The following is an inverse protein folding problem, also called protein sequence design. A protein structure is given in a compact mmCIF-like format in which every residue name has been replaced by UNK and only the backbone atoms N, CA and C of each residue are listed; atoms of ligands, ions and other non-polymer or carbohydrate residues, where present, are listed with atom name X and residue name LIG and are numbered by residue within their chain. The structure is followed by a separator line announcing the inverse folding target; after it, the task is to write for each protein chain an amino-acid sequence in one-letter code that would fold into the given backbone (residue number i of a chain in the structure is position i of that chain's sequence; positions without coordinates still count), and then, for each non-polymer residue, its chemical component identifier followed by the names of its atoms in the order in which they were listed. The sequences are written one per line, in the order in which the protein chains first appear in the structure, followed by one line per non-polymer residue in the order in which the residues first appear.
data_IF_744545100063
#
_entry.id   IF_744545100063
#
_cell.length_a   1.000
_cell.length_b   1.000
_cell.length_c   1.000
_cell.angle_alpha   90.00
_cell.angle_beta   90.00
_cell.angle_gamma   90.00
#
_symmetry.space_group_name_H-M   'P 1'
#
loop_
_entity.id
_entity.type
_entity.pdbx_description
1 polymer ?
#
# COMPACT_ATOMS: atom_id res chain seq x y z
N UNK A 1 -9.97 0.22 -16.84
CA UNK A 1 -8.41 0.20 -16.15
C UNK A 1 -8.75 -0.98 -15.25
N UNK A 2 -7.62 -1.23 -15.18
CA UNK A 2 -7.18 -2.32 -14.46
C UNK A 2 -6.67 -1.52 -13.08
N UNK A 3 -7.05 -2.14 -11.48
CA UNK A 3 -6.62 -1.81 -10.54
C UNK A 3 -6.21 -3.04 -9.73
N UNK A 4 -5.59 -3.08 -9.28
CA UNK A 4 -5.12 -4.24 -7.87
C UNK A 4 -5.33 -3.44 -6.10
N UNK A 5 -5.42 -4.11 -5.54
CA UNK A 5 -5.91 -4.26 -3.82
C UNK A 5 -4.80 -4.65 -3.12
N UNK A 6 -4.02 -4.42 -2.11
CA UNK A 6 -3.34 -4.94 -1.80
C UNK A 6 -3.53 -4.91 -0.15
N UNK A 7 -3.61 -5.61 0.48
CA UNK A 7 -4.45 -5.59 1.86
C UNK A 7 -3.10 -5.78 2.89
N UNK A 8 -2.63 -5.18 3.75
CA UNK A 8 -1.55 -4.58 4.65
C UNK A 8 -2.33 -5.29 6.02
N UNK A 9 -1.69 -6.01 6.44
CA UNK A 9 -2.24 -5.91 8.17
C UNK A 9 -1.33 -6.00 9.28
N UNK A 10 -1.02 -4.99 10.30
CA UNK A 10 -0.23 -5.06 10.73
C UNK A 10 -0.55 -5.49 11.96
N UNK A 11 0.36 -6.30 12.96
CA UNK A 11 -0.18 -6.78 14.32
C UNK A 11 -0.73 -5.96 15.34
N UNK A 12 0.01 -4.59 15.36
CA UNK A 12 -0.58 -3.72 16.40
C UNK A 12 -1.61 -3.05 16.02
N UNK A 13 -2.16 -3.03 14.35
CA UNK A 13 -3.50 -3.03 13.98
C UNK A 13 -4.80 -3.69 13.77
N UNK A 14 -5.62 -3.73 14.74
CA UNK A 14 -6.89 -4.33 14.95
C UNK A 14 -7.74 -4.04 12.94
N UNK A 15 -7.38 -2.79 12.20
CA UNK A 15 -7.47 -2.88 11.01
C UNK A 15 -6.56 -2.28 10.33
N UNK A 16 -6.01 -3.27 9.48
CA UNK A 16 -4.97 -3.51 8.68
C UNK A 16 -5.07 -2.06 7.77
N UNK A 17 -4.30 -1.72 6.56
CA UNK A 17 -4.40 -0.83 5.18
C UNK A 17 -4.47 -1.36 3.86
N UNK A 18 -5.75 -0.94 3.42
CA UNK A 18 -6.02 -1.34 1.97
C UNK A 18 -5.40 -0.29 0.98
N UNK A 19 -4.31 -0.68 0.03
CA UNK A 19 -3.76 0.02 -0.47
C UNK A 19 -4.33 -0.47 -1.95
N UNK A 20 -4.90 0.93 -2.70
CA UNK A 20 -5.30 0.35 -4.22
C UNK A 20 -4.00 1.01 -4.96
N UNK A 21 -3.45 0.07 -6.33
CA UNK A 21 -2.88 0.37 -7.32
C UNK A 21 -3.69 0.12 -8.68
N UNK A 22 -3.60 1.79 -9.05
CA UNK A 22 -4.25 1.84 -10.24
C UNK A 22 -3.34 1.74 -11.24
N UNK A 23 -3.57 1.90 -12.38
CA UNK A 23 -2.54 2.39 -13.86
C UNK A 23 -2.38 3.71 -13.36
N UNK A 24 -1.18 4.70 -14.12
CA UNK A 24 -0.60 5.63 -14.07
C UNK A 24 0.04 5.89 -12.91
N UNK A 25 0.62 4.87 -12.11
CA UNK A 25 1.75 5.40 -10.97
C UNK A 25 0.95 5.69 -9.69
N UNK A 26 -0.45 5.39 -9.64
CA UNK A 26 -1.33 5.96 -8.55
C UNK A 26 -1.60 5.01 -7.52
N UNK A 27 -0.87 5.22 -6.57
CA UNK A 27 -1.01 4.80 -5.07
C UNK A 27 -2.04 5.26 -4.16
N UNK A 28 -3.18 4.58 -3.72
CA UNK A 28 -4.27 5.55 -2.71
C UNK A 28 -4.64 4.43 -1.31
N UNK A 29 -4.65 5.18 -0.36
CA UNK A 29 -4.88 4.30 0.86
C UNK A 29 -5.76 5.42 1.27
N UNK A 30 -6.64 4.59 2.40
CA UNK A 30 -7.59 5.07 3.27
C UNK A 30 -7.49 5.76 4.87
N UNK A 31 -5.51 5.59 5.01
CA UNK A 31 -5.86 6.70 5.67
C UNK A 31 -3.75 7.08 6.18
N UNK A 32 -3.24 8.23 6.10
CA UNK A 32 -1.99 8.54 6.13
C UNK A 32 -1.17 7.51 7.41
N UNK A 33 -1.53 7.55 8.20
CA UNK A 33 -1.06 6.40 9.31
C UNK A 33 -0.37 5.96 8.70
N UNK A 34 1.37 5.50 9.48
CA UNK A 34 2.30 4.41 8.97
C UNK A 34 2.23 4.65 7.75
N UNK A 35 2.13 5.31 6.59
CA UNK A 35 2.49 5.72 5.07
C UNK A 35 3.97 5.27 4.97
N UNK A 36 5.01 5.42 5.78
CA UNK A 36 6.27 5.26 5.27
C UNK A 36 6.17 4.05 5.65
N UNK A 37 5.45 3.07 5.96
CA UNK A 37 5.50 1.50 6.41
C UNK A 37 5.00 1.04 4.76
N UNK A 38 4.16 1.26 4.48
CA UNK A 38 3.19 1.16 2.99
C UNK A 38 4.37 0.96 1.66
N UNK A 39 4.77 2.42 2.15
CA UNK A 39 6.22 2.64 1.07
C UNK A 39 6.90 1.42 1.07
N UNK A 40 7.42 1.30 2.65
CA UNK A 40 8.86 -0.02 2.59
C UNK A 40 8.21 -1.36 2.57
N UNK A 41 7.47 -1.97 2.12
CA UNK A 41 6.73 -2.82 1.74
C UNK A 41 6.58 -2.70 0.54
N UNK A 42 5.77 -1.61 -0.17
CA UNK A 42 6.32 -1.72 -1.52
C UNK A 42 7.39 -1.54 -2.36
N UNK A 43 8.38 -1.38 -2.06
CA UNK A 43 9.52 -1.45 -2.62
C UNK A 43 10.33 -2.39 -2.21
N UNK A 44 10.25 -3.24 -0.94
CA UNK A 44 10.57 -4.37 -0.53
C UNK A 44 9.92 -5.68 -1.72
N UNK A 45 8.80 -5.40 -2.23
CA UNK A 45 7.99 -6.39 -2.60
C UNK A 45 8.65 -6.07 -4.20
N UNK A 46 9.18 -5.00 -4.91
CA UNK A 46 9.43 -4.38 -6.41
C UNK A 46 8.15 -4.23 -6.55
N UNK A 47 7.05 -3.70 -6.31
CA UNK A 47 6.15 -2.67 -6.66
C UNK A 47 6.55 -1.11 -6.79
N UNK A 48 7.78 -0.73 -6.30
CA UNK A 48 7.79 0.69 -6.68
C UNK A 48 9.47 0.26 -6.76
N UNK A 49 9.81 1.49 -7.76
CA UNK A 49 11.33 1.19 -8.07
C UNK A 49 11.82 2.54 -6.72
N UNK A 50 13.05 2.27 -6.30
CA UNK A 50 13.99 2.73 -5.79
C UNK A 50 13.68 4.54 -6.03
#
# INVERSE_FOLDING_TARGET
MASAKIKIVFPECRRGKTVTLSDTNKISFNRSTRCMEVFRYLRRWGLLSA
#
